data_IF_897296271861
#
_entry.id   IF_897296271861
#
_cell.length_a   1.000
_cell.length_b   1.000
_cell.length_c   1.000
_cell.angle_alpha   90.00
_cell.angle_beta   90.00
_cell.angle_gamma   90.00
#
_symmetry.space_group_name_H-M   'P 1'
#
loop_
_entity.id
_entity.type
_entity.pdbx_description
1 polymer ?
#
# COMPACT_ATOMS: atom_id res chain seq x y z
N UNK A 1 7.80 46.87 4.74
CA UNK A 1 7.67 47.13 3.80
C UNK A 1 6.05 46.62 3.68
N UNK A 2 5.65 48.53 3.07
CA UNK A 2 4.58 48.39 2.53
C UNK A 2 3.74 48.15 1.37
N UNK A 3 3.03 47.29 1.50
CA UNK A 3 2.37 46.92 -0.40
C UNK A 3 1.65 48.16 -0.54
N UNK A 4 1.80 48.93 -1.40
CA UNK A 4 0.89 49.89 -1.92
C UNK A 4 -0.32 49.02 -2.69
N UNK A 5 -1.81 49.74 -2.26
CA UNK A 5 -2.86 49.19 -2.32
C UNK A 5 -3.13 49.84 -4.23
N UNK A 6 -3.05 48.98 -4.90
CA UNK A 6 -3.70 49.32 -6.27
C UNK A 6 -4.74 49.51 -6.76
N UNK A 7 -5.75 50.43 -7.36
CA UNK A 7 -6.80 50.56 -7.66
C UNK A 7 -7.14 50.72 -8.85
N UNK A 8 -8.22 49.73 -9.23
CA UNK A 8 -7.99 49.44 -10.82
C UNK A 8 -8.80 50.06 -11.64
N UNK A 9 -9.46 51.14 -11.28
CA UNK A 9 -10.91 52.14 -12.03
C UNK A 9 -10.33 53.17 -13.28
N UNK A 10 -8.71 53.12 -13.56
CA UNK A 10 -8.19 54.20 -14.38
C UNK A 10 -7.95 53.26 -15.99
N UNK A 11 -8.16 52.19 -16.64
CA UNK A 11 -8.33 51.29 -17.62
C UNK A 11 -9.39 50.89 -18.19
N UNK A 12 -9.95 52.43 -18.93
CA UNK A 12 -11.28 52.22 -20.18
C UNK A 12 -10.80 53.23 -20.42
N UNK A 13 -9.79 53.58 -21.56
CA UNK A 13 -9.76 54.63 -22.49
C UNK A 13 -9.36 53.92 -23.78
N UNK A 14 -10.35 53.82 -24.67
CA UNK A 14 -10.31 53.26 -26.09
C UNK A 14 -10.24 54.50 -26.93
N UNK A 15 -8.79 54.79 -27.35
CA UNK A 15 -8.34 55.95 -28.01
C UNK A 15 -8.75 55.68 -29.61
N UNK A 16 -9.66 55.85 -30.51
CA UNK A 16 -10.19 55.98 -31.37
C UNK A 16 -10.01 57.94 -31.79
N UNK A 17 -9.28 57.68 -32.77
CA UNK A 17 -8.61 58.99 -33.54
C UNK A 17 -9.99 58.91 -34.69
N UNK A 18 -10.48 60.34 -35.08
CA UNK A 18 -11.61 60.18 -35.99
C UNK A 18 -10.52 61.44 -37.23
N UNK A 19 -10.17 61.36 -38.17
CA UNK A 19 -9.86 61.45 -39.57
C UNK A 19 -11.20 62.34 -39.75
N UNK A 20 -10.66 63.35 -40.83
CA UNK A 20 -11.72 63.49 -41.97
C UNK A 20 -12.48 63.00 -43.26
N UNK A 21 -13.00 62.15 -42.69
CA UNK A 21 -13.38 61.20 -43.96
C UNK A 21 -14.16 59.77 -43.10
N UNK A 22 -14.82 59.53 -41.97
CA UNK A 22 -15.21 58.68 -41.36
C UNK A 22 -14.98 57.27 -41.80
N UNK A 23 -13.65 57.27 -41.67
CA UNK A 23 -13.35 55.83 -41.53
C UNK A 23 -12.43 55.27 -39.86
N UNK A 24 -12.82 54.80 -39.37
CA UNK A 24 -12.03 54.51 -37.77
C UNK A 24 -10.76 53.75 -38.37
N UNK A 25 -9.72 54.50 -38.28
CA UNK A 25 -8.43 53.68 -38.65
C UNK A 25 -7.88 52.94 -37.22
N UNK A 26 -7.75 51.56 -36.72
CA UNK A 26 -7.13 50.94 -36.04
C UNK A 26 -6.27 51.56 -35.23
N UNK A 27 -5.46 52.43 -34.23
CA UNK A 27 -4.17 53.08 -33.68
C UNK A 27 -4.05 51.77 -33.37
N UNK A 28 -2.57 51.70 -33.99
CA UNK A 28 -1.75 50.01 -33.57
C UNK A 28 -0.80 50.33 -32.40
N UNK A 29 -1.10 51.42 -31.80
CA UNK A 29 -0.38 51.59 -30.28
C UNK A 29 -1.08 50.76 -29.30
N UNK A 30 -0.28 49.87 -28.78
CA UNK A 30 -0.55 48.55 -27.83
C UNK A 30 -1.28 49.25 -26.94
N UNK A 31 -2.35 48.74 -26.47
CA UNK A 31 -3.29 49.06 -24.87
C UNK A 31 -1.98 49.48 -24.22
N UNK A 32 -2.10 50.62 -23.38
CA UNK A 32 -1.54 50.81 -22.16
C UNK A 32 -1.74 50.52 -21.06
N UNK A 33 -1.92 49.02 -20.54
CA UNK A 33 -2.75 48.68 -19.47
C UNK A 33 -1.41 47.96 -19.16
N UNK A 34 -1.48 47.52 -17.69
CA UNK A 34 -0.40 47.66 -16.75
C UNK A 34 0.28 46.09 -17.16
N UNK A 35 -0.94 45.20 -17.45
CA UNK A 35 -0.40 43.88 -17.99
C UNK A 35 -0.09 44.06 -18.86
N UNK A 36 -0.24 44.88 -20.17
CA UNK A 36 0.27 44.49 -21.36
C UNK A 36 1.59 45.12 -21.23
N UNK A 37 2.04 46.10 -21.01
CA UNK A 37 2.81 46.71 -20.77
C UNK A 37 4.25 46.11 -19.77
N UNK A 38 3.53 45.21 -18.83
CA UNK A 38 4.25 44.70 -18.00
C UNK A 38 4.96 45.23 -16.69
N UNK A 39 3.76 46.20 -16.21
CA UNK A 39 4.14 47.29 -15.41
C UNK A 39 3.42 46.34 -14.11
N UNK A 40 3.11 45.21 -14.10
CA UNK A 40 2.00 45.10 -12.69
C UNK A 40 2.82 45.43 -11.56
N UNK A 41 2.20 45.77 -10.29
CA UNK A 41 3.12 45.78 -9.13
C UNK A 41 3.68 44.42 -9.13
N UNK A 42 4.89 44.29 -8.68
CA UNK A 42 5.56 42.65 -8.00
C UNK A 42 6.39 43.25 -6.95
N UNK A 43 6.24 41.87 -6.40
CA UNK A 43 7.10 42.11 -4.95
C UNK A 43 8.47 41.37 -5.47
N UNK A 44 9.35 41.74 -5.48
CA UNK A 44 10.88 41.54 -5.79
C UNK A 44 11.85 41.83 -4.51
N UNK A 45 11.78 40.57 -3.60
CA UNK A 45 12.46 40.14 -2.86
C UNK A 45 14.36 39.83 -3.18
N UNK A 46 14.92 40.80 -2.54
CA UNK A 46 16.49 40.58 -2.64
C UNK A 46 16.76 39.83 -1.44
N UNK A 47 17.32 38.76 -1.83
CA UNK A 47 17.56 37.85 -0.50
C UNK A 47 19.18 38.35 -0.63
N UNK A 48 19.16 39.32 1.01
CA UNK A 48 20.33 39.53 1.16
C UNK A 48 20.82 38.70 2.39
N UNK A 49 22.08 38.32 2.87
CA UNK A 49 22.42 37.65 4.37
C UNK A 49 21.92 38.14 5.42
N UNK A 50 21.42 39.60 5.90
CA UNK A 50 20.74 40.18 6.90
C UNK A 50 18.73 39.84 6.87
N UNK A 51 19.05 39.38 5.80
CA UNK A 51 17.02 38.82 5.80
C UNK A 51 17.24 37.25 5.83
N UNK A 52 18.61 36.30 5.37
CA UNK A 52 17.77 34.83 4.94
C UNK A 52 18.76 34.41 6.73
N UNK A 53 19.33 34.83 6.99
CA UNK A 53 20.11 34.26 8.29
C UNK A 53 19.44 34.29 9.44
N UNK A 54 18.25 35.00 9.42
CA UNK A 54 17.46 34.46 10.80
C UNK A 54 16.42 33.58 10.23
N UNK A 55 16.04 33.69 9.23
CA UNK A 55 14.66 32.68 8.39
C UNK A 55 16.01 31.03 8.42
N UNK A 56 16.94 31.03 8.59
CA UNK A 56 17.95 30.05 8.72
C UNK A 56 17.75 29.26 10.06
N UNK A 57 17.65 30.06 11.18
CA UNK A 57 18.10 29.78 12.31
C UNK A 57 16.50 29.62 13.19
N UNK A 58 15.32 30.25 12.09
CA UNK A 58 14.33 29.89 12.79
C UNK A 58 13.84 28.67 12.06
N UNK A 59 14.32 27.57 11.26
CA UNK A 59 14.00 26.55 10.39
C UNK A 59 14.67 25.60 11.41
N UNK A 60 15.76 26.11 11.90
CA UNK A 60 16.85 24.96 12.65
C UNK A 60 16.09 24.56 13.87
N UNK A 61 15.56 25.83 14.36
CA UNK A 61 15.05 25.54 16.11
C UNK A 61 13.85 24.94 15.75
N UNK A 62 12.89 25.15 14.71
CA UNK A 62 11.84 24.35 14.73
C UNK A 62 12.04 22.93 14.40
N UNK A 63 12.85 22.39 13.15
CA UNK A 63 13.38 21.03 12.65
C UNK A 63 13.93 20.28 13.57
N UNK A 64 14.69 20.96 14.43
CA UNK A 64 15.42 19.77 15.36
C UNK A 64 14.38 19.50 16.58
N UNK A 65 13.79 19.56 17.15
CA UNK A 65 12.91 19.34 17.96
C UNK A 65 11.92 18.75 17.55
N UNK A 66 11.27 18.74 16.30
CA UNK A 66 10.15 17.76 15.19
C UNK A 66 11.24 16.41 15.16
N UNK A 67 12.22 16.76 14.31
CA UNK A 67 13.49 15.43 14.47
C UNK A 67 13.84 14.10 15.55
N UNK A 68 14.11 15.28 16.51
CA UNK A 68 13.68 14.65 18.27
C UNK A 68 12.86 13.65 18.58
N UNK A 69 11.63 14.61 17.99
CA UNK A 69 9.61 13.88 18.61
C UNK A 69 10.03 12.43 17.74
N UNK A 70 10.30 12.97 16.36
CA UNK A 70 9.96 11.87 15.72
C UNK A 70 11.02 10.92 15.67
N UNK A 71 11.88 10.72 15.64
CA UNK A 71 12.90 9.90 15.98
C UNK A 71 12.54 8.78 17.18
N UNK A 72 12.51 9.50 18.33
CA UNK A 72 12.04 9.22 19.82
C UNK A 72 10.50 8.42 19.33
N UNK A 73 9.67 8.45 18.72
CA UNK A 73 8.49 8.00 18.60
C UNK A 73 8.95 7.21 17.43
N UNK A 74 9.75 7.24 16.76
CA UNK A 74 9.85 5.88 16.08
C UNK A 74 11.17 4.54 16.45
N UNK A 75 11.63 4.88 17.65
CA UNK A 75 12.95 4.00 18.40
C UNK A 75 11.43 3.70 19.38
N UNK A 76 10.77 3.64 20.21
CA UNK A 76 9.61 3.55 20.61
C UNK A 76 8.81 2.12 20.46
N UNK A 77 8.83 2.55 19.20
CA UNK A 77 8.17 0.92 18.36
C UNK A 77 8.86 -0.08 18.22
N UNK A 78 8.24 -1.28 19.10
CA UNK A 78 8.65 -2.88 18.80
C UNK A 78 8.68 -3.37 17.64
N UNK A 79 9.42 -4.20 16.99
CA UNK A 79 9.29 -5.31 15.30
C UNK A 79 10.21 -6.39 16.16
N UNK A 80 9.24 -7.60 15.70
CA UNK A 80 9.90 -9.03 15.74
C UNK A 80 10.10 -9.14 14.16
N UNK A 81 10.66 -9.72 13.67
CA UNK A 81 10.71 -10.39 12.39
C UNK A 81 11.40 -12.08 12.92
N UNK A 82 10.36 -13.09 11.75
CA UNK A 82 10.59 -14.68 11.64
C UNK A 82 10.97 -14.59 9.96
N UNK A 83 11.90 -15.01 9.82
CA UNK A 83 11.89 -15.72 8.45
C UNK A 83 11.42 -16.90 8.37
N UNK A 84 10.55 -17.46 7.60
CA UNK A 84 10.05 -18.75 7.29
C UNK A 84 10.48 -19.75 6.28
N UNK A 85 11.19 -19.01 5.05
CA UNK A 85 11.44 -19.51 3.72
C UNK A 85 12.04 -20.63 4.01
N UNK A 86 12.42 -21.99 4.58
CA UNK A 86 13.40 -22.85 4.58
C UNK A 86 14.62 -22.88 3.80
N UNK A 87 15.56 -22.18 3.50
CA UNK A 87 16.17 -22.18 2.84
C UNK A 87 17.56 -23.00 3.63
N UNK A 88 17.88 -22.91 4.72
CA UNK A 88 18.91 -23.70 5.64
C UNK A 88 18.49 -24.74 6.10
N UNK A 89 19.09 -26.19 5.99
CA UNK A 89 18.66 -27.33 6.11
C UNK A 89 18.34 -27.26 7.60
N UNK A 90 18.70 -26.48 8.72
CA UNK A 90 18.43 -26.54 10.13
C UNK A 90 17.11 -26.17 10.26
N UNK A 91 16.79 -25.29 8.82
CA UNK A 91 15.32 -24.38 9.62
C UNK A 91 14.14 -25.06 9.32
N UNK A 92 12.87 -25.36 10.20
CA UNK A 92 12.05 -26.46 10.48
C UNK A 92 10.86 -26.10 9.45
N UNK A 93 11.13 -24.97 8.52
CA UNK A 93 10.23 -25.14 7.28
C UNK A 93 11.17 -25.48 5.91
N UNK A 94 12.50 -26.30 6.08
CA UNK A 94 13.26 -26.67 4.84
C UNK A 94 12.65 -27.84 4.40
N UNK A 95 11.47 -28.75 5.04
CA UNK A 95 11.27 -29.81 4.08
C UNK A 95 9.59 -29.28 3.39
N UNK A 96 9.37 -28.41 3.74
CA UNK A 96 8.21 -27.46 2.72
C UNK A 96 8.77 -26.70 1.76
N UNK A 97 9.63 -26.18 1.75
CA UNK A 97 10.83 -25.76 0.37
C UNK A 97 11.24 -26.51 -0.84
N UNK A 98 11.98 -27.86 0.31
CA UNK A 98 12.32 -28.72 -0.61
C UNK A 98 11.88 -30.20 -1.31
N UNK A 99 10.68 -30.82 -0.64
CA UNK A 99 9.35 -31.61 -1.12
C UNK A 99 8.87 -31.03 -1.98
N UNK A 100 8.89 -29.67 -2.30
CA UNK A 100 7.57 -29.09 -3.62
C UNK A 100 6.89 -30.07 -5.12
N UNK A 101 6.10 -30.42 -4.73
CA UNK A 101 5.80 -30.80 -6.10
C UNK A 101 4.20 -30.31 -6.35
N UNK A 102 4.31 -29.96 -7.90
CA UNK A 102 3.16 -29.21 -8.45
C UNK A 102 1.92 -29.89 -8.32
N UNK A 103 1.91 -31.48 -7.91
CA UNK A 103 0.87 -31.99 -7.81
C UNK A 103 0.79 -32.89 -6.62
N UNK A 104 1.27 -32.26 -5.80
CA UNK A 104 1.21 -33.17 -3.88
C UNK A 104 -0.57 -31.92 -3.32
N UNK A 105 -1.52 -32.57 -3.66
CA UNK A 105 -2.54 -32.38 -2.94
C UNK A 105 -3.22 -32.12 -1.66
N UNK A 106 -1.21 -31.87 -0.81
CA UNK A 106 -1.30 -31.75 0.69
C UNK A 106 -0.84 -30.82 1.39
N UNK A 107 -0.83 -29.39 2.00
CA UNK A 107 -0.88 -28.41 2.36
C UNK A 107 0.50 -28.81 3.00
N UNK A 108 1.50 -28.72 3.03
CA UNK A 108 2.69 -28.96 3.79
C UNK A 108 2.90 -27.68 4.97
N UNK A 109 2.83 -28.28 6.49
CA UNK A 109 2.63 -27.36 7.62
C UNK A 109 4.01 -27.49 8.12
N UNK A 110 5.09 -26.16 8.61
CA UNK A 110 5.96 -25.92 9.48
C UNK A 110 5.41 -25.03 10.50
N UNK A 111 6.19 -25.69 12.03
CA UNK A 111 6.03 -24.77 13.07
C UNK A 111 7.28 -23.99 13.47
N UNK A 112 7.19 -23.10 13.76
CA UNK A 112 8.60 -21.85 14.02
C UNK A 112 8.09 -21.36 15.34
N UNK A 113 9.09 -22.12 16.40
CA UNK A 113 9.05 -21.61 17.67
C UNK A 113 10.18 -20.14 17.84
N UNK A 114 9.18 -19.04 18.32
CA UNK A 114 10.09 -17.76 19.00
C UNK A 114 9.76 -17.17 20.13
N UNK A 115 10.28 -16.47 20.48
CA UNK A 115 10.42 -16.22 21.95
C UNK A 115 10.21 -14.37 22.01
N UNK A 116 9.41 -13.70 22.52
CA UNK A 116 9.36 -12.33 22.90
C UNK A 116 9.87 -12.05 24.11
N UNK A 117 10.55 -11.00 23.90
CA UNK A 117 11.16 -10.81 25.12
C UNK A 117 10.10 -9.62 26.09
N UNK A 118 9.91 -8.37 25.34
CA UNK A 118 9.19 -7.53 25.94
C UNK A 118 7.73 -7.61 25.62
N UNK A 119 6.50 -7.26 26.37
CA UNK A 119 5.46 -7.41 26.04
C UNK A 119 5.19 -6.03 24.95
N UNK A 120 3.76 -6.35 24.32
CA UNK A 120 3.00 -5.69 23.21
C UNK A 120 1.83 -5.20 23.56
N UNK A 121 1.78 -3.76 23.51
CA UNK A 121 1.13 -2.83 24.06
C UNK A 121 -0.10 -2.30 23.11
N UNK A 122 -1.20 -2.25 23.24
CA UNK A 122 -2.30 -1.54 21.97
C UNK A 122 -2.39 -2.57 20.91
N UNK A 123 -2.49 -1.57 19.98
CA UNK A 123 -3.27 -2.04 18.45
C UNK A 123 -1.73 -3.27 17.80
N UNK A 124 -2.00 -4.51 17.78
CA UNK A 124 -1.18 -5.56 17.07
C UNK A 124 -1.50 -5.45 15.72
N UNK A 125 -0.33 -5.54 15.27
CA UNK A 125 -0.46 -6.01 13.58
C UNK A 125 -0.02 -6.74 12.58
N UNK A 126 0.17 -7.79 12.29
CA UNK A 126 0.89 -8.88 11.83
C UNK A 126 0.99 -8.61 10.56
N UNK A 127 1.94 -8.22 9.44
CA UNK A 127 2.29 -8.53 8.67
C UNK A 127 3.21 -9.60 8.04
N UNK A 128 2.47 -9.97 6.43
CA UNK A 128 3.78 -10.88 5.44
C UNK A 128 4.76 -10.36 4.70
N UNK A 129 5.97 -10.30 4.87
CA UNK A 129 6.91 -9.53 4.35
C UNK A 129 7.18 -10.81 2.47
N UNK A 130 7.63 -9.84 1.67
CA UNK A 130 8.32 -10.72 0.34
C UNK A 130 9.75 -9.68 0.04
N UNK A 131 10.66 -10.84 -0.19
CA UNK A 131 11.86 -10.01 -1.31
C UNK A 131 11.87 -10.02 -2.00
N UNK A 132 12.78 -9.79 -3.05
CA UNK A 132 13.10 -9.90 -4.35
C UNK A 132 11.83 -10.53 -5.11
N UNK A 133 10.67 -9.75 -4.96
CA UNK A 133 9.22 -9.72 -5.83
C UNK A 133 8.62 -7.94 -6.51
N UNK A 134 9.10 -7.98 -7.65
CA UNK A 134 9.00 -7.23 -8.67
C UNK A 134 7.62 -6.66 -9.08
N UNK A 135 6.58 -6.18 -7.70
CA UNK A 135 5.14 -5.68 -7.77
C UNK A 135 5.57 -4.23 -9.07
N UNK A 136 6.38 -3.79 -8.52
CA UNK A 136 6.32 -2.53 -9.68
C UNK A 136 6.98 -2.66 -11.18
N UNK A 137 7.46 -3.66 -11.57
CA UNK A 137 7.02 -4.18 -12.86
C UNK A 137 6.20 -3.54 -13.98
N UNK A 138 6.59 -3.07 -14.99
CA UNK A 138 5.40 -1.98 -15.04
C UNK A 138 4.82 -2.87 -16.08
N UNK A 139 4.75 -4.22 -16.47
CA UNK A 139 3.59 -5.58 -17.23
C UNK A 139 3.30 -5.71 -16.63
N UNK A 140 3.68 -6.29 -14.72
CA UNK A 140 3.13 -6.53 -13.64
C UNK A 140 1.88 -5.66 -13.02
N UNK A 141 2.17 -4.43 -13.27
CA UNK A 141 1.21 -3.52 -12.48
C UNK A 141 0.18 -3.11 -13.56
N UNK A 142 0.42 -3.36 -14.80
CA UNK A 142 -0.76 -2.98 -16.13
C UNK A 142 -1.50 -4.54 -16.01
N UNK A 143 -1.11 -5.55 -15.45
CA UNK A 143 -2.08 -6.69 -15.02
C UNK A 143 -2.87 -7.14 -14.96
N UNK A 144 -4.17 -6.33 -14.95
CA UNK A 144 -5.33 -6.00 -14.30
C UNK A 144 -6.78 -5.37 -14.67
N UNK A 145 -7.66 -5.51 -14.43
CA UNK A 145 -9.33 -4.87 -15.65
C UNK A 145 -9.76 -4.35 -13.88
N UNK A 146 -9.64 -2.56 -13.97
CA UNK A 146 -10.25 -2.01 -13.08
C UNK A 146 -11.84 -2.06 -12.97
N UNK A 147 -12.45 -1.83 -14.16
CA UNK A 147 -14.08 -2.63 -14.43
C UNK A 147 -14.31 -3.63 -13.54
N UNK A 148 -13.48 -4.62 -14.12
CA UNK A 148 -13.60 -6.27 -13.53
C UNK A 148 -13.94 -5.82 -11.92
N UNK A 149 -12.63 -5.38 -11.53
CA UNK A 149 -12.37 -5.58 -9.91
C UNK A 149 -13.65 -4.15 -9.34
N UNK A 150 -14.09 -3.47 -10.32
CA UNK A 150 -15.48 -2.78 -9.59
C UNK A 150 -16.92 -3.12 -9.60
N UNK A 151 -16.96 -4.84 -10.59
CA UNK A 151 -18.20 -5.25 -10.51
C UNK A 151 -18.94 -5.51 -11.71
N UNK A 152 -18.28 -4.63 -12.90
CA UNK A 152 -18.81 -4.51 -13.91
C UNK A 152 -19.30 -6.38 -14.68
N UNK A 153 -20.76 -5.99 -15.49
CA UNK A 153 -21.19 -7.38 -15.47
C UNK A 153 -20.34 -7.69 -16.91
N UNK A 154 -19.94 -6.46 -18.07
CA UNK A 154 -19.44 -6.86 -18.95
C UNK A 154 -18.17 -7.51 -19.44
N UNK A 155 -17.43 -6.42 -18.14
CA UNK A 155 -15.70 -6.34 -18.12
C UNK A 155 -15.38 -8.14 -17.18
N UNK A 156 -16.62 -8.44 -16.65
CA UNK A 156 -16.24 -10.10 -16.09
C UNK A 156 -16.73 -10.92 -17.18
N UNK A 157 -16.83 -10.72 -18.27
CA UNK A 157 -17.17 -12.10 -19.25
C UNK A 157 -16.02 -11.62 -20.34
N UNK A 158 -16.08 -10.18 -20.57
CA UNK A 158 -14.92 -9.05 -21.75
C UNK A 158 -13.93 -8.91 -20.94
N UNK A 159 -12.68 -9.57 -20.68
CA UNK A 159 -11.62 -8.89 -19.48
C UNK A 159 -11.18 -7.76 -20.75
N UNK A 160 -9.84 -6.90 -20.29
CA UNK A 160 -9.25 -6.06 -20.72
C UNK A 160 -8.44 -6.34 -21.55
N UNK A 161 -7.62 -6.71 -22.49
CA UNK A 161 -6.39 -7.09 -23.23
C UNK A 161 -5.07 -6.77 -22.33
N UNK A 162 -5.07 -6.28 -21.25
CA UNK A 162 -4.18 -5.49 -20.10
C UNK A 162 -3.86 -6.84 -19.23
N UNK A 163 -5.02 -7.47 -19.18
CA UNK A 163 -5.17 -8.91 -18.71
C UNK A 163 -4.15 -10.18 -18.90
N UNK A 164 -3.52 -10.00 -20.50
CA UNK A 164 -3.34 -10.87 -21.21
C UNK A 164 -1.43 -11.13 -20.42
N UNK A 165 -1.18 -12.72 -20.19
CA UNK A 165 -1.72 -13.79 -20.95
C UNK A 165 -2.74 -14.45 -19.88
N UNK A 166 -3.24 -13.37 -18.67
CA UNK A 166 -3.83 -14.02 -17.67
C UNK A 166 -5.60 -13.68 -17.54
N UNK A 167 -5.74 -13.32 -19.02
CA UNK A 167 -7.45 -12.95 -19.59
C UNK A 167 -7.70 -14.37 -19.67
N UNK A 168 -7.85 -15.41 -19.93
CA UNK A 168 -8.51 -16.40 -20.39
C UNK A 168 -7.91 -17.57 -19.92
N UNK A 169 -8.50 -18.99 -19.64
CA UNK A 169 -8.15 -20.07 -19.15
C UNK A 169 -9.42 -21.39 -19.75
N UNK A 170 -9.06 -22.15 -20.22
CA UNK A 170 -9.91 -23.16 -20.79
C UNK A 170 -11.12 -22.78 -21.88
N UNK A 171 -11.03 -21.08 -22.62
CA UNK A 171 -11.52 -20.05 -23.37
C UNK A 171 -12.53 -19.41 -21.75
N UNK A 172 -12.28 -20.01 -21.24
CA UNK A 172 -13.45 -18.95 -20.16
C UNK A 172 -12.71 -17.88 -19.67
N UNK A 173 -13.34 -16.72 -19.73
CA UNK A 173 -12.82 -15.32 -18.61
C UNK A 173 -12.34 -15.56 -17.33
N UNK A 174 -11.04 -15.19 -17.31
CA UNK A 174 -10.66 -15.37 -15.36
C UNK A 174 -10.77 -14.69 -14.55
N UNK A 175 -12.11 -14.62 -13.74
CA UNK A 175 -12.19 -13.53 -12.63
C UNK A 175 -11.52 -13.33 -11.06
N UNK A 176 -10.69 -12.71 -10.93
CA UNK A 176 -10.49 -11.95 -11.17
C UNK A 176 -9.33 -12.28 -12.21
N UNK A 177 -8.99 -11.84 -13.40
CA UNK A 177 -7.78 -11.40 -14.66
C UNK A 177 -6.61 -10.82 -13.77
N UNK A 178 -5.31 -11.25 -14.90
CA UNK A 178 -4.28 -10.40 -15.11
C UNK A 178 -3.26 -11.17 -13.92
N UNK A 179 -1.90 -10.53 -13.86
CA UNK A 179 -0.73 -11.50 -13.10
C UNK A 179 -0.74 -10.81 -11.54
N UNK A 180 -1.04 -9.78 -11.47
CA UNK A 180 -1.09 -9.40 -10.13
C UNK A 180 -2.40 -10.50 -9.18
N UNK A 181 -3.41 -10.46 -9.23
CA UNK A 181 -4.37 -11.75 -8.64
C UNK A 181 -4.05 -12.88 -8.80
N UNK A 182 -3.18 -13.58 -9.68
CA UNK A 182 -3.05 -14.89 -10.38
C UNK A 182 -1.61 -15.18 -9.12
N UNK A 183 -1.52 -14.00 -8.96
CA UNK A 183 0.36 -14.28 -8.32
C UNK A 183 0.01 -14.02 -6.52
N UNK A 184 -1.42 -13.94 -6.01
CA UNK A 184 -2.23 -14.29 -4.86
C UNK A 184 -1.06 -14.98 -3.78
N UNK A 185 -0.54 -14.10 -2.48
CA UNK A 185 0.06 -14.21 -1.53
C UNK A 185 -1.13 -15.60 -0.96
N UNK A 186 -0.70 -16.87 -0.59
CA UNK A 186 -1.84 -17.86 -0.21
C UNK A 186 -1.11 -18.71 0.54
N UNK A 187 -0.80 -18.40 1.70
CA UNK A 187 0.27 -19.14 3.29
C UNK A 187 -0.43 -18.80 4.35
N UNK A 188 -1.08 -19.72 4.68
CA UNK A 188 -1.90 -19.48 6.03
C UNK A 188 -0.81 -19.39 7.56
N UNK A 189 -1.43 -18.02 8.01
CA UNK A 189 -0.09 -18.33 8.84
C UNK A 189 -0.87 -18.15 10.49
N UNK A 190 -0.94 -19.04 11.28
CA UNK A 190 -1.69 -18.96 13.04
C UNK A 190 -0.97 -18.61 13.91
N UNK A 191 -0.92 -18.33 14.70
CA UNK A 191 -0.03 -17.66 15.82
C UNK A 191 -0.59 -18.01 16.98
N UNK A 192 0.47 -18.90 17.59
CA UNK A 192 -0.19 -19.64 19.25
C UNK A 192 0.89 -19.13 20.36
N UNK A 193 0.44 -18.96 21.48
CA UNK A 193 1.13 -18.46 22.37
C UNK A 193 1.22 -19.99 23.54
N UNK A 194 2.32 -19.84 23.74
CA UNK A 194 3.10 -20.92 24.75
C UNK A 194 2.70 -20.68 26.22
N UNK A 195 1.71 -21.23 26.59
CA UNK A 195 1.49 -20.72 28.46
C UNK A 195 2.57 -21.31 29.19
N UNK A 196 3.61 -21.12 29.78
CA UNK A 196 4.62 -21.86 30.84
C UNK A 196 3.83 -23.08 31.44
N UNK A 197 2.00 -23.30 31.19
CA UNK A 197 1.54 -24.36 32.12
C UNK A 197 1.24 -25.67 30.84
N UNK A 198 2.10 -25.01 29.73
CA UNK A 198 2.29 -26.03 28.90
C UNK A 198 1.04 -26.42 27.91
N UNK A 199 0.42 -25.35 27.83
CA UNK A 199 -0.78 -25.21 27.36
C UNK A 199 -0.88 -24.23 25.83
N UNK A 200 -0.86 -24.66 24.44
CA UNK A 200 -0.57 -23.64 23.29
C UNK A 200 -2.37 -23.13 23.37
N UNK A 201 -2.15 -22.17 23.18
CA UNK A 201 -3.57 -21.15 23.23
C UNK A 201 -3.47 -20.57 21.76
N UNK A 202 -4.00 -20.46 21.16
CA UNK A 202 -4.69 -19.70 19.69
C UNK A 202 -4.71 -18.31 20.12
N UNK A 203 -3.77 -17.19 19.37
CA UNK A 203 -4.17 -15.78 18.97
C UNK A 203 -5.08 -15.83 18.52
N UNK A 204 -6.08 -14.74 18.75
CA UNK A 204 -7.09 -14.50 17.71
C UNK A 204 -6.70 -13.25 16.81
N UNK A 205 -7.12 -13.99 15.64
CA UNK A 205 -6.31 -12.63 14.76
C UNK A 205 -7.37 -12.23 13.89
N UNK A 206 -7.62 -10.68 13.97
CA UNK A 206 -8.53 -10.44 12.68
C UNK A 206 -8.23 -10.15 11.48
N UNK A 207 -9.19 -10.66 10.50
CA UNK A 207 -9.19 -10.63 8.96
C UNK A 207 -9.50 -9.75 8.34
N UNK A 208 -10.31 -8.18 9.18
CA UNK A 208 -11.23 -7.04 8.55
C UNK A 208 -10.73 -5.84 9.22
N UNK A 209 -11.00 -5.16 8.50
CA UNK A 209 -10.20 -3.56 9.06
C UNK A 209 -8.53 -3.66 8.78
N UNK A 210 -7.88 -4.29 7.81
CA UNK A 210 -6.53 -4.59 7.29
C UNK A 210 -6.87 -3.31 6.03
N UNK A 211 -7.99 -3.26 5.20
CA UNK A 211 -7.75 -2.73 4.07
C UNK A 211 -8.39 -1.03 4.20
N UNK A 212 -7.95 -0.49 2.87
CA UNK A 212 -8.26 1.23 2.90
C UNK A 212 -9.75 1.14 3.50
N UNK A 213 -10.28 2.06 3.54
CA UNK A 213 -11.56 2.46 3.76
C UNK A 213 -11.95 2.66 2.09
N UNK A 214 -11.23 3.51 1.09
CA UNK A 214 -11.62 3.94 -0.28
C UNK A 214 -11.46 2.71 -1.05
N UNK A 215 -10.51 1.50 -0.70
CA UNK A 215 -10.36 0.63 -1.63
C UNK A 215 -11.48 -0.18 -1.33
N UNK A 216 -12.06 -0.76 -0.10
CA UNK A 216 -12.73 -1.59 0.69
C UNK A 216 -14.51 -0.99 -0.05
N UNK A 217 -15.02 -0.06 0.24
CA UNK A 217 -15.86 0.54 -0.05
C UNK A 217 -15.92 1.41 -1.52
N UNK A 218 -15.40 2.31 -2.07
CA UNK A 218 -15.61 2.77 -3.16
C UNK A 218 -14.61 1.66 -4.49
N UNK A 219 -13.53 1.48 -4.60
CA UNK A 219 -12.67 1.05 -5.49
C UNK A 219 -13.15 -0.31 -6.20
N UNK A 220 -12.75 -1.36 -5.07
CA UNK A 220 -13.73 -2.70 -5.29
C UNK A 220 -15.11 -2.84 -5.11
N UNK A 221 -15.78 -3.51 -6.03
CA UNK A 221 -17.38 -3.71 -5.89
C UNK A 221 -17.82 -5.46 -6.33
N UNK A 222 -18.09 -6.38 -5.89
CA UNK A 222 -18.97 -7.68 -6.35
C UNK A 222 -19.97 -7.39 -7.28
N UNK A 223 -19.79 -8.10 -8.16
CA UNK A 223 -21.17 -7.76 -9.50
C UNK A 223 -21.92 -8.57 -9.07
N UNK A 224 -22.95 -7.68 -9.57
CA UNK A 224 -25.08 -7.77 -9.14
C UNK A 224 -24.91 -7.16 -7.51
N UNK A 225 -24.33 -6.54 -7.17
CA UNK A 225 -25.36 -5.64 -6.14
C UNK A 225 -25.17 -6.43 -4.99
N UNK A 226 -25.76 -5.66 -4.17
CA UNK A 226 -25.66 -5.95 -2.64
C UNK A 226 -26.22 -7.43 -2.22
N UNK A 227 -25.84 -8.25 -2.06
CA UNK A 227 -26.82 -9.71 -1.50
C UNK A 227 -27.01 -10.22 -2.55
N UNK A 228 -25.81 -10.14 -3.65
CA UNK A 228 -25.95 -11.24 -4.71
C UNK A 228 -25.56 -12.75 -4.41
N UNK A 229 -26.27 -13.35 -5.08
CA UNK A 229 -25.68 -14.84 -4.65
C UNK A 229 -24.32 -15.27 -5.98
N UNK A 230 -23.19 -14.76 -5.41
CA UNK A 230 -21.97 -14.91 -5.80
C UNK A 230 -21.29 -15.95 -6.99
N UNK A 231 -22.25 -17.19 -6.56
CA UNK A 231 -21.78 -18.61 -7.34
C UNK A 231 -22.48 -18.25 -8.89
N UNK A 232 -23.58 -17.80 -8.39
CA UNK A 232 -24.50 -17.48 -9.73
C UNK A 232 -24.22 -16.26 -10.64
N UNK A 233 -23.37 -15.00 -9.82
CA UNK A 233 -23.15 -13.67 -10.73
C UNK A 233 -21.55 -14.32 -11.42
N UNK A 234 -20.84 -15.30 -10.58
CA UNK A 234 -19.42 -15.53 -11.66
C UNK A 234 -19.55 -16.74 -12.31
N UNK A 235 -20.80 -17.65 -12.99
CA UNK A 235 -21.17 -17.94 -13.60
C UNK A 235 -20.43 -18.19 -14.86
N UNK A 236 -19.97 -18.68 -15.62
CA UNK A 236 -19.27 -18.56 -16.92
C UNK A 236 -18.11 -17.98 -16.57
N UNK A 237 -17.31 -17.42 -15.62
CA UNK A 237 -16.20 -17.62 -15.32
C UNK A 237 -15.23 -18.48 -14.71
N UNK A 238 -13.96 -18.42 -15.26
CA UNK A 238 -12.63 -19.62 -14.04
C UNK A 238 -12.35 -18.82 -12.91
N UNK A 239 -11.89 -19.72 -12.36
CA UNK A 239 -10.45 -18.74 -11.44
C UNK A 239 -9.31 -18.85 -11.51
N UNK A 240 -8.15 -18.37 -11.56
CA UNK A 240 -6.98 -17.79 -11.70
C UNK A 240 -5.99 -19.29 -11.97
N UNK A 241 -5.44 -19.57 -12.53
CA UNK A 241 -4.68 -20.70 -12.36
C UNK A 241 -3.80 -21.28 -11.36
N UNK A 242 -3.42 -20.20 -10.74
CA UNK A 242 -2.61 -20.80 -9.52
C UNK A 242 -3.02 -20.75 -8.06
N UNK A 243 -4.65 -20.55 -7.69
CA UNK A 243 -5.70 -20.31 -7.26
C UNK A 243 -6.49 -21.82 -7.15
N UNK A 244 -6.28 -22.20 -5.90
CA UNK A 244 -7.16 -23.65 -5.52
C UNK A 244 -8.70 -23.19 -5.35
N UNK A 245 -9.14 -22.03 -4.73
CA UNK A 245 -10.55 -22.01 -4.76
C UNK A 245 -10.87 -20.48 -5.78
N UNK A 246 -12.29 -20.36 -5.96
CA UNK A 246 -12.73 -19.78 -6.81
C UNK A 246 -12.56 -17.68 -5.73
N UNK A 247 -13.12 -17.51 -5.97
CA UNK A 247 -12.93 -15.28 -5.67
C UNK A 247 -14.23 -15.49 -4.74
N UNK A 248 -15.28 -15.91 -5.33
CA UNK A 248 -16.69 -16.03 -4.10
C UNK A 248 -16.20 -17.19 -3.06
N UNK A 249 -15.20 -17.85 -2.80
CA UNK A 249 -15.07 -19.37 -2.12
C UNK A 249 -14.04 -18.58 -1.22
N UNK A 250 -13.41 -16.84 -0.95
CA UNK A 250 -12.38 -16.32 -0.24
C UNK A 250 -12.53 -16.82 1.25
N UNK A 251 -13.73 -16.15 1.68
CA UNK A 251 -13.58 -16.29 3.04
C UNK A 251 -15.80 -16.66 3.39
N UNK A 252 -15.67 -17.23 4.19
CA UNK A 252 -17.05 -17.83 4.89
C UNK A 252 -18.23 -16.43 4.82
N UNK A 253 -17.42 -15.36 5.62
CA UNK A 253 -18.20 -14.13 5.47
C UNK A 253 -18.54 -13.35 4.64
N UNK A 254 -19.98 -13.41 3.85
CA UNK A 254 -20.59 -12.74 2.85
C UNK A 254 -19.85 -11.16 3.09
N UNK A 255 -19.99 -10.36 4.18
CA UNK A 255 -19.32 -8.89 4.07
C UNK A 255 -17.52 -8.80 3.25
N UNK A 256 -17.00 -9.96 3.51
CA UNK A 256 -15.40 -9.93 3.30
C UNK A 256 -15.55 -11.32 1.83
N UNK A 257 -16.34 -11.35 1.24
CA UNK A 257 -15.95 -12.26 0.06
C UNK A 257 -16.00 -11.82 -1.25
N UNK A 258 -15.38 -12.34 -1.92
CA UNK A 258 -16.06 -11.91 -3.86
C UNK A 258 -13.97 -10.82 -4.15
N UNK A 259 -14.43 -9.50 -4.69
CA UNK A 259 -13.85 -8.93 -5.28
C UNK A 259 -13.39 -7.96 -4.06
N UNK A 260 -14.42 -7.42 -3.05
CA UNK A 260 -14.27 -6.98 -1.84
C UNK A 260 -13.63 -7.93 -0.73
N UNK A 261 -12.86 -8.45 -0.63
CA UNK A 261 -12.36 -9.81 0.01
C UNK A 261 -11.12 -8.69 0.59
N UNK A 262 -10.93 -8.41 2.11
CA UNK A 262 -9.60 -7.55 2.27
C UNK A 262 -8.15 -8.02 1.62
N UNK A 263 -7.64 -9.75 2.12
CA UNK A 263 -7.02 -9.79 1.99
C UNK A 263 -6.01 -9.43 -0.08
N UNK A 264 -7.58 -10.53 -0.40
CA UNK A 264 -7.27 -10.12 -2.12
C UNK A 264 -7.11 -8.12 -2.14
N UNK A 265 -7.79 -7.33 -1.46
CA UNK A 265 -7.82 -6.05 -1.78
C UNK A 265 -5.92 -5.45 -1.54
N UNK A 266 -5.79 -6.20 -0.26
CA UNK A 266 -4.02 -5.50 -0.17
C UNK A 266 -3.30 -6.19 -0.76
N UNK A 267 -3.79 -7.36 -1.35
CA UNK A 267 -2.76 -7.83 -2.33
C UNK A 267 -2.72 -6.68 -3.73
N UNK A 268 -3.91 -6.81 -4.22
CA UNK A 268 -3.98 -5.90 -5.21
C UNK A 268 -2.99 -4.33 -5.05
N UNK A 269 -2.97 -3.79 -4.21
CA UNK A 269 -2.30 -2.78 -3.96
C UNK A 269 -0.93 -3.16 -4.09
N UNK A 270 -0.60 -3.12 -5.63
CA UNK A 270 1.03 -2.78 -5.66
C UNK A 270 2.13 -2.37 -5.13
N UNK A 271 2.93 -3.11 -4.22
CA UNK A 271 4.79 -2.34 -4.02
C UNK A 271 5.32 -1.94 -4.68
N UNK A 272 5.93 -0.89 -4.37
CA UNK A 272 6.69 0.11 -5.04
C UNK A 272 8.19 -0.20 -5.18
N UNK A 273 8.31 -1.21 -3.97
CA UNK A 273 9.41 -1.51 -4.35
C UNK A 273 9.68 -3.07 -4.25
N UNK A 274 10.88 -4.42 -4.67
CA UNK A 274 10.86 -5.48 -4.49
C UNK A 274 10.76 -6.14 -3.31
N UNK A 275 11.28 -5.48 -2.05
CA UNK A 275 11.04 -5.63 -0.89
C UNK A 275 9.75 -4.94 -0.02
N UNK A 276 8.90 -5.69 0.39
CA UNK A 276 7.67 -4.90 0.72
C UNK A 276 7.23 -6.09 1.76
N UNK A 277 6.47 -5.49 2.62
CA UNK A 277 5.25 -5.85 3.52
C UNK A 277 3.72 -5.52 3.30
N UNK A 278 3.00 -6.42 3.83
CA UNK A 278 1.61 -6.34 3.43
C UNK A 278 0.56 -6.83 5.12
N UNK A 279 -0.18 -5.97 5.00
CA UNK A 279 -0.83 -6.27 6.25
C UNK A 279 -2.13 -7.18 6.13
N UNK A 280 -1.89 -8.39 6.81
CA UNK A 280 -2.50 -9.76 7.35
C UNK A 280 -3.20 -9.65 8.27
N UNK A 281 -3.13 -9.49 9.61
CA UNK A 281 -4.20 -9.15 10.71
C UNK A 281 -3.87 -8.58 11.33
N UNK A 282 -4.68 -8.04 11.74
CA UNK A 282 -4.39 -7.11 13.30
C UNK A 282 -5.46 -8.02 14.49
N UNK A 283 -4.50 -7.84 15.54
CA UNK A 283 -4.84 -8.39 16.97
C UNK A 283 -5.24 -6.98 18.06
N UNK A 284 -5.82 -7.39 17.92
CA UNK A 284 -7.01 -6.40 19.04
C UNK A 284 -8.23 -7.13 20.04
N UNK A 285 -7.21 -6.98 21.43
CA UNK A 285 -7.58 -7.50 22.38
C UNK A 285 -7.82 -5.94 23.40
N UNK A 286 -9.16 -5.64 23.47
CA UNK A 286 -9.20 -4.42 24.57
C UNK A 286 -9.47 -5.20 25.72
N UNK A 287 -9.52 -6.40 25.80
CA UNK A 287 -9.99 -6.90 27.57
C UNK A 287 -8.35 -7.53 28.32
N UNK A 288 -7.62 -7.68 26.98
CA UNK A 288 -6.10 -8.23 27.85
C UNK A 288 -5.08 -7.36 27.45
N UNK A 289 -4.07 -6.92 28.47
CA UNK A 289 -3.05 -5.79 28.74
C UNK A 289 -2.07 -6.47 29.19
N UNK A 290 -0.61 -6.55 28.26
CA UNK A 290 -0.38 -6.30 27.42
C UNK A 290 -0.98 -7.47 26.06
N UNK A 291 -1.51 -6.60 25.17
CA UNK A 291 -2.00 -7.27 24.35
C UNK A 291 -1.17 -9.02 23.30
N UNK A 292 -0.16 -8.50 23.52
CA UNK A 292 0.65 -9.67 23.24
C UNK A 292 2.09 -9.51 24.36
N UNK A 293 1.54 -10.77 25.56
CA UNK A 293 3.03 -10.60 26.72
C UNK A 293 3.77 -11.12 26.39
N UNK A 294 5.11 -10.97 26.83
CA UNK A 294 6.41 -11.41 26.84
C UNK A 294 6.07 -12.76 27.23
N UNK A 295 6.78 -13.69 26.16
CA UNK A 295 6.68 -15.05 26.75
C UNK A 295 6.78 -16.20 25.26
N UNK A 296 7.12 -17.59 24.95
CA UNK A 296 6.60 -18.38 24.24
C UNK A 296 6.21 -18.22 23.23
N UNK A 297 6.09 -18.39 21.94
CA UNK A 297 5.03 -17.85 21.22
C UNK A 297 5.85 -19.58 19.98
N UNK A 298 4.73 -19.94 19.41
CA UNK A 298 4.56 -20.56 17.95
C UNK A 298 3.68 -19.92 16.92
N UNK A 299 4.38 -19.78 15.48
CA UNK A 299 4.25 -19.48 14.37
C UNK A 299 4.01 -20.99 13.30
N UNK A 300 2.85 -21.38 12.66
CA UNK A 300 2.44 -22.10 12.87
C UNK A 300 2.11 -21.45 11.19
N UNK A 301 2.57 -22.51 9.90
CA UNK A 301 2.41 -21.52 8.61
C UNK A 301 2.28 -23.18 7.62
N UNK A 302 1.01 -22.68 7.20
CA UNK A 302 0.81 -23.94 6.36
C UNK A 302 0.96 -23.04 4.71
N UNK A 303 1.87 -23.80 4.02
CA UNK A 303 2.65 -23.63 2.91
C UNK A 303 1.37 -23.61 1.97
N UNK A 304 1.49 -22.55 0.69
CA UNK A 304 0.70 -22.89 -0.44
C UNK A 304 1.64 -22.40 -1.64
N UNK A 305 0.90 -22.76 -2.71
CA UNK A 305 1.39 -22.98 -3.67
C UNK A 305 2.78 -22.27 -4.79
N UNK A 306 2.16 -20.67 -4.09
CA UNK A 306 2.86 -19.75 -5.06
C UNK A 306 4.27 -19.18 -4.54
N UNK A 307 4.40 -19.62 -3.73
CA UNK A 307 6.25 -18.62 -3.03
C UNK A 307 7.07 -19.93 -3.27
N UNK A 308 7.05 -20.48 -4.45
CA UNK A 308 8.17 -21.77 -4.61
C UNK A 308 8.53 -21.94 -6.12
N UNK A 309 7.79 -21.39 -7.14
CA UNK A 309 7.41 -22.00 -8.62
C UNK A 309 8.12 -20.30 -9.18
N UNK A 310 7.58 -19.21 -8.59
CA UNK A 310 7.85 -18.04 -9.39
C UNK A 310 9.25 -17.98 -8.79
N UNK A 311 9.77 -18.19 -7.69
CA UNK A 311 11.14 -17.80 -7.03
C UNK A 311 12.21 -19.24 -7.28
N UNK A 312 11.95 -20.19 -7.82
CA UNK A 312 12.89 -21.63 -7.15
C UNK A 312 13.47 -21.34 -9.11
N UNK A 313 11.91 -20.75 -10.41
CA UNK A 313 13.07 -21.13 -11.60
C UNK A 313 13.42 -19.81 -12.18
N UNK A 314 13.04 -18.58 -11.62
CA UNK A 314 13.31 -17.22 -12.24
C UNK A 314 14.16 -16.10 -11.29
N UNK A 315 13.77 -15.98 -9.57
CA UNK A 315 14.08 -14.90 -9.14
C UNK A 315 14.59 -15.88 -7.68
N UNK A 316 15.47 -15.85 -7.34
CA UNK A 316 16.29 -16.07 -5.98
C UNK A 316 15.32 -15.80 -4.39
N UNK A 317 14.27 -16.67 -4.07
CA UNK A 317 13.54 -16.13 -2.82
C UNK A 317 14.50 -16.20 -1.51
N UNK A 318 13.94 -15.36 -0.70
CA UNK A 318 14.04 -14.84 0.46
C UNK A 318 12.46 -14.37 0.54
N UNK A 319 11.58 -15.17 1.26
CA UNK A 319 10.30 -14.66 1.61
C UNK A 319 10.24 -14.44 2.69
N UNK A 320 10.80 -13.50 3.38
CA UNK A 320 11.04 -13.43 4.99
C UNK A 320 9.86 -12.62 5.18
N UNK A 321 9.26 -13.36 6.20
CA UNK A 321 7.70 -12.94 6.51
C UNK A 321 8.43 -11.86 8.61
N UNK A 322 7.66 -10.59 7.90
CA UNK A 322 8.01 -9.99 9.53
C UNK A 322 6.99 -9.75 10.03
N UNK A 323 6.86 -10.41 11.52
CA UNK A 323 5.65 -9.92 12.33
C UNK A 323 5.65 -8.71 12.79
N UNK A 324 5.80 -7.72 12.08
CA UNK A 324 5.56 -6.20 12.37
C UNK A 324 4.29 -5.57 13.18
N UNK A 325 4.83 -6.33 14.24
CA UNK A 325 4.12 -5.53 15.00
C UNK A 325 4.20 -3.75 15.54
N UNK A 326 3.58 -3.52 14.56
CA UNK A 326 3.67 -1.90 14.65
C UNK A 326 2.52 -0.57 15.20
N UNK A 327 2.70 -1.02 16.26
CA UNK A 327 1.95 0.65 17.13
C UNK A 327 2.32 1.64 16.61
N UNK A 328 1.21 2.11 15.87
CA UNK A 328 1.32 3.36 14.80
C UNK A 328 1.92 4.82 15.10
N UNK A 329 3.06 5.15 14.62
CA UNK A 329 3.26 6.37 13.98
C UNK A 329 3.79 6.39 12.91
N UNK A 330 3.53 6.46 11.86
CA UNK A 330 4.31 6.42 10.04
C UNK A 330 5.57 7.03 9.55
N UNK A 331 6.08 6.82 11.13
CA UNK A 331 7.54 7.90 10.95
C UNK A 331 8.54 6.67 11.36
N UNK A 332 9.13 6.67 9.74
CA UNK A 332 10.47 6.30 9.97
C UNK A 332 11.57 6.95 10.56
N UNK A 333 12.23 6.50 11.66
CA UNK A 333 13.50 6.97 11.85
C UNK A 333 14.45 7.64 11.31
N UNK A 334 14.35 7.31 9.76
CA UNK A 334 15.38 8.25 8.75
C UNK A 334 14.67 9.24 8.58
N UNK A 335 13.17 10.02 8.72
CA UNK A 335 12.10 11.00 9.09
C UNK A 335 13.18 12.00 10.10
N UNK A 336 13.56 11.40 11.06
CA UNK A 336 13.80 12.10 12.16
C UNK A 336 15.29 12.03 11.78
N UNK A 337 16.12 11.45 11.55
CA UNK A 337 17.45 11.78 11.36
C UNK A 337 17.70 12.83 10.12
N UNK A 338 16.48 13.28 9.13
CA UNK A 338 16.54 13.97 7.83
C UNK A 338 16.11 14.82 8.78
N UNK A 339 15.27 15.29 9.72
CA UNK A 339 14.91 16.60 10.26
C UNK A 339 16.02 17.11 11.04
N UNK A 340 16.79 16.66 12.21
CA UNK A 340 17.37 16.80 12.83
C UNK A 340 18.91 17.25 11.63
N UNK A 341 19.50 16.45 10.84
CA UNK A 341 20.46 16.60 10.17
C UNK A 341 20.12 17.98 9.20
N UNK A 342 18.84 18.41 8.23
CA UNK A 342 18.44 19.21 7.87
C UNK A 342 18.41 20.64 8.91
N UNK A 343 18.08 20.42 10.05
CA UNK A 343 18.12 21.97 11.12
C UNK A 343 19.32 22.20 11.67
N UNK A 344 20.09 21.20 11.41
CA UNK A 344 21.74 21.53 11.82
C UNK A 344 22.47 22.01 10.74
N UNK A 345 22.04 22.10 9.27
CA UNK A 345 22.53 22.68 8.45
C UNK A 345 22.13 24.29 8.27
N UNK A 346 20.97 23.87 8.80
CA UNK A 346 20.22 25.66 8.90
C UNK A 346 21.02 26.38 10.24
N UNK A 347 21.73 25.62 11.26
CA UNK A 347 21.98 26.59 12.32
C UNK A 347 23.73 26.55 12.28
#
# INVERSE_FOLDING_TARGET
MMATSYNAKDEDGHITVSGPGGGTLRSRKPENTAFKQQRLPAWQPILTAGTVLPAFFIIGLIFIPIGIGLYVTSNNIREFEVDYTGVDVSSPCFNCSQNYSWNSSRPCTCTIPFYLEQPYEGNVYMYYGLSNFYQNHRRYVKSRDDSQLHGDMDSLLTPSKECEPYAFHDKKPIAPCGAIANSMFNDTLELFYNDPNGTKVLVPLANTGIAWFTDKYVKFKNPGGDGANLTAVFQGTSKPVNWLKPVYELDKNSSNNGFINEDFIVWMRTAALPTFRKLYRTIKDAKVIPTLPSGNYTLEVVYSILCVNVTQHAFNPHASLWTSLSIWSNVSSSSGHHFVCYGTHFL
#
